data_IF_751104172558
#
_entry.id   IF_751104172558
#
_cell.length_a   1.000
_cell.length_b   1.000
_cell.length_c   1.000
_cell.angle_alpha   90.00
_cell.angle_beta   90.00
_cell.angle_gamma   90.00
#
_symmetry.space_group_name_H-M   'P 1'
#
loop_
_entity.id
_entity.type
_entity.pdbx_description
1 polymer ?
#
# COMPACT_ATOMS: atom_id res chain seq x y z
N UNK A 1 16.40 7.10 9.14
CA UNK A 1 15.88 5.95 7.73
C UNK A 1 14.31 5.49 7.62
N UNK A 2 13.38 6.01 7.50
CA UNK A 2 11.69 5.06 7.77
C UNK A 2 11.51 5.03 6.22
N UNK A 3 12.49 3.88 5.54
CA UNK A 3 12.49 3.08 4.29
C UNK A 3 11.53 2.87 3.91
N UNK A 4 10.53 1.99 4.85
CA UNK A 4 9.29 1.21 4.93
C UNK A 4 8.45 1.22 3.79
N UNK A 5 7.88 2.76 3.87
CA UNK A 5 6.87 3.66 2.29
C UNK A 5 7.75 3.80 1.06
N UNK A 6 8.94 4.03 1.09
CA UNK A 6 9.51 4.53 0.13
C UNK A 6 9.90 3.11 -1.36
N UNK A 7 9.77 2.04 -0.92
CA UNK A 7 9.42 1.38 -1.90
C UNK A 7 8.94 0.34 -2.23
N UNK A 8 7.73 1.05 -1.24
CA UNK A 8 6.53 0.11 -0.92
C UNK A 8 5.56 0.54 -1.70
N UNK A 9 4.75 -0.27 -3.28
CA UNK A 9 3.51 0.55 -3.81
C UNK A 9 2.43 -0.17 -3.17
N UNK A 10 1.58 0.67 -2.29
CA UNK A 10 0.07 -0.06 -2.56
C UNK A 10 -1.11 0.08 -3.21
N UNK A 11 -1.29 0.36 -4.40
CA UNK A 11 -2.14 0.55 -5.77
C UNK A 11 -2.79 1.66 -4.91
N UNK A 12 -4.22 1.02 -4.97
CA UNK A 12 -5.37 1.89 -4.41
C UNK A 12 -6.03 2.14 -3.36
N UNK A 13 -4.30 2.14 -1.78
CA UNK A 13 -4.19 2.70 -0.94
C UNK A 13 -2.93 3.56 -0.44
N UNK A 14 -2.92 3.79 0.65
CA UNK A 14 -1.57 4.64 0.90
C UNK A 14 -0.67 3.68 1.97
N UNK A 15 0.00 3.80 1.61
CA UNK A 15 1.08 2.99 2.75
C UNK A 15 0.87 3.86 4.10
N UNK A 16 0.66 3.31 5.48
CA UNK A 16 1.08 3.60 6.46
C UNK A 16 2.09 3.12 7.27
N UNK A 17 3.08 3.98 8.03
CA UNK A 17 4.44 3.55 8.20
C UNK A 17 3.91 2.99 10.16
N UNK A 18 4.55 2.05 10.34
CA UNK A 18 4.00 1.67 11.74
C UNK A 18 5.49 1.79 12.72
N UNK A 19 5.56 1.91 13.88
CA UNK A 19 6.71 1.97 15.11
C UNK A 19 7.43 1.30 14.15
N UNK A 20 9.22 1.82 13.90
CA UNK A 20 9.77 0.92 13.59
C UNK A 20 10.01 0.40 12.09
N UNK A 21 10.48 -0.33 11.41
CA UNK A 21 10.62 -0.91 10.55
C UNK A 21 9.69 -1.32 9.81
N UNK A 22 8.09 -1.33 10.46
CA UNK A 22 6.77 -2.24 9.96
C UNK A 22 6.40 -1.47 9.22
N UNK A 23 5.23 -1.35 8.20
CA UNK A 23 4.62 -0.72 7.27
C UNK A 23 3.28 -1.57 6.94
N UNK A 24 2.50 -0.59 6.65
CA UNK A 24 0.81 -1.77 6.36
C UNK A 24 0.54 -0.76 5.48
N UNK A 25 -0.49 -1.82 4.55
CA UNK A 25 -1.28 -0.90 3.46
C UNK A 25 -2.60 -0.43 3.78
N UNK A 26 -3.23 0.97 3.85
CA UNK A 26 -4.55 0.95 4.11
C UNK A 26 -5.28 1.01 2.73
N UNK A 27 -6.00 0.51 2.43
CA UNK A 27 -6.61 0.32 1.24
C UNK A 27 -8.10 1.70 1.07
N UNK A 28 -8.12 1.98 0.12
CA UNK A 28 -9.73 2.86 -0.35
C UNK A 28 -10.81 1.89 -0.30
N UNK A 29 -12.01 2.44 -0.14
CA UNK A 29 -13.36 1.74 0.50
C UNK A 29 -13.57 1.06 -1.06
N UNK A 30 -14.12 0.14 -1.08
CA UNK A 30 -14.08 -0.92 -1.77
C UNK A 30 -12.53 -1.67 -2.93
N UNK A 31 -11.43 -1.68 -2.09
CA UNK A 31 -10.39 -2.18 -2.18
C UNK A 31 -9.86 -3.02 -0.87
N UNK A 32 -9.28 -4.49 -1.14
CA UNK A 32 -8.97 -5.22 -0.17
C UNK A 32 -7.66 -5.86 -0.27
N UNK A 33 -6.98 -5.70 0.75
CA UNK A 33 -5.85 -6.05 0.77
C UNK A 33 -5.13 -7.68 0.02
N UNK A 34 -4.49 -7.97 -0.62
CA UNK A 34 -4.21 -9.55 -1.43
C UNK A 34 -4.44 -10.50 0.07
N UNK A 35 -5.18 -11.48 0.18
CA UNK A 35 -4.93 -12.48 0.94
C UNK A 35 -5.19 -11.69 2.34
N UNK A 36 -6.28 -10.48 2.60
CA UNK A 36 -6.40 -9.92 3.86
C UNK A 36 -5.35 -9.43 4.66
N UNK A 37 -4.31 -9.22 3.95
CA UNK A 37 -2.74 -8.95 4.96
C UNK A 37 -2.22 -7.55 4.27
N UNK A 38 -2.41 -6.81 5.25
CA UNK A 38 -1.81 -5.63 4.99
C UNK A 38 -0.39 -4.75 4.56
N UNK A 39 0.29 -6.36 4.20
CA UNK A 39 1.74 -6.11 3.95
C UNK A 39 1.74 -6.04 2.17
N UNK A 40 0.63 -6.65 1.44
CA UNK A 40 0.33 -6.48 0.62
C UNK A 40 -0.47 -5.14 -0.05
N UNK A 41 0.22 -5.13 -1.26
CA UNK A 41 -0.71 -3.97 -2.08
C UNK A 41 -2.68 -4.61 -2.70
N UNK A 42 -3.24 -3.25 -2.34
CA UNK A 42 -4.86 -2.88 -2.55
C UNK A 42 -5.25 -3.44 -3.62
N UNK A 43 -6.14 -4.17 -4.17
CA UNK A 43 -6.40 -5.08 -5.10
C UNK A 43 -8.31 -4.64 -5.13
N UNK A 44 -9.16 -4.24 -6.42
CA UNK A 44 -10.15 -4.56 -6.25
C UNK A 44 -10.85 -6.05 -6.36
N UNK A 45 -12.30 -6.01 -6.27
CA UNK A 45 -12.80 -7.14 -6.53
C UNK A 45 -12.60 -8.23 -7.78
N UNK A 46 -11.74 -7.58 -9.18
CA UNK A 46 -11.64 -7.82 -10.02
C UNK A 46 -9.67 -8.30 -9.72
N UNK A 47 -9.44 -8.47 -8.74
CA UNK A 47 -7.99 -8.27 -8.50
C UNK A 47 -7.00 -7.34 -9.17
N UNK A 48 -7.07 -6.43 -9.30
CA UNK A 48 -6.63 -5.48 -10.30
C UNK A 48 -6.07 -4.20 -8.97
N UNK A 49 -4.68 -4.70 -8.93
CA UNK A 49 -4.01 -3.52 -8.56
C UNK A 49 -4.35 -1.83 -9.52
N UNK A 50 -4.75 -1.14 -8.79
CA UNK A 50 -4.76 -0.01 -10.16
C UNK A 50 -3.61 0.87 -9.79
N UNK A 51 -3.01 0.57 -10.80
CA UNK A 51 -1.59 1.03 -11.34
C UNK A 51 -1.39 2.39 -11.44
N UNK A 52 -2.55 3.36 -10.12
CA UNK A 52 -2.04 4.39 -10.49
C UNK A 52 -0.58 4.63 -9.52
N UNK A 53 0.08 4.86 -9.97
CA UNK A 53 1.60 5.00 -10.02
C UNK A 53 1.75 6.54 -9.55
N UNK A 54 1.21 6.44 -8.07
CA UNK A 54 1.32 7.59 -7.28
C UNK A 54 2.65 7.92 -7.07
N UNK A 55 3.32 9.38 -7.46
CA UNK A 55 4.71 9.25 -7.51
C UNK A 55 5.18 9.00 -5.75
N UNK A 56 5.93 8.07 -5.64
CA UNK A 56 6.57 7.69 -4.16
C UNK A 56 7.28 9.38 -4.13
N UNK A 57 6.50 9.96 -3.39
CA UNK A 57 7.03 11.53 -2.93
C UNK A 57 7.52 11.49 -1.92
N UNK A 58 9.04 11.28 -2.39
CA UNK A 58 10.31 12.44 -1.61
C UNK A 58 9.95 13.28 -1.10
N UNK A 59 9.66 12.83 0.55
CA UNK A 59 10.09 14.14 1.50
C UNK A 59 10.50 13.21 2.86
#
# INVERSE_FOLDING_TARGET
MHAACVAVNCGSGECKKDKGFHYHCECEPGFANMLNNTKFPCVDHNCKASSRSRPVNDR
#
